data_IF_876519509048
#
_entry.id   IF_876519509048
#
_cell.length_a   1.000
_cell.length_b   1.000
_cell.length_c   1.000
_cell.angle_alpha   90.00
_cell.angle_beta   90.00
_cell.angle_gamma   90.00
#
_symmetry.space_group_name_H-M   'P 1'
#
loop_
_entity.id
_entity.type
_entity.pdbx_description
1 polymer ?
#
# COMPACT_ATOMS: atom_id res chain seq x y z
N UNK A 1 -6.11 26.08 -20.00
CA UNK A 1 -5.72 24.82 -19.55
C UNK A 1 -7.20 24.66 -18.48
N UNK A 2 -7.88 23.48 -18.94
CA UNK A 2 -9.21 23.53 -17.89
C UNK A 2 -8.57 22.92 -16.45
N UNK A 3 -9.94 23.55 -15.78
CA UNK A 3 -9.35 23.19 -14.23
C UNK A 3 -9.69 22.21 -13.69
N UNK A 4 -8.46 21.84 -12.62
CA UNK A 4 -8.68 19.88 -12.13
C UNK A 4 -10.36 19.65 -11.72
N UNK A 5 -10.18 18.57 -12.15
CA UNK A 5 -12.25 18.22 -11.58
C UNK A 5 -12.07 18.16 -9.96
N UNK A 6 -13.16 18.44 -9.86
CA UNK A 6 -13.80 18.27 -8.33
C UNK A 6 -13.30 17.31 -7.51
N UNK A 7 -13.34 15.84 -8.44
CA UNK A 7 -12.99 14.20 -7.77
C UNK A 7 -11.41 14.32 -7.60
N UNK A 8 -10.52 15.06 -8.05
CA UNK A 8 -8.97 15.26 -8.03
C UNK A 8 -9.21 15.93 -6.83
N UNK A 9 -9.77 17.33 -6.78
CA UNK A 9 -8.89 18.17 -5.54
C UNK A 9 -9.51 17.65 -4.41
N UNK A 10 -10.49 16.91 -4.67
CA UNK A 10 -11.09 16.12 -3.38
C UNK A 10 -10.50 15.14 -2.50
N UNK A 11 -9.58 14.37 -3.98
CA UNK A 11 -8.60 13.28 -3.44
C UNK A 11 -7.06 14.09 -2.59
N UNK A 12 -6.75 14.69 -3.48
CA UNK A 12 -6.18 15.64 -2.74
C UNK A 12 -6.33 16.43 -0.88
N UNK A 13 -7.17 16.74 -1.21
CA UNK A 13 -7.19 17.53 0.42
C UNK A 13 -7.82 16.48 1.09
N UNK A 14 -7.60 15.15 0.85
CA UNK A 14 -8.01 14.01 1.71
C UNK A 14 -6.77 13.48 2.19
N UNK A 15 -5.71 13.35 1.19
CA UNK A 15 -4.13 13.24 1.65
C UNK A 15 -3.56 14.12 2.46
N UNK A 16 -3.87 15.38 1.93
CA UNK A 16 -4.02 16.63 2.96
C UNK A 16 -4.02 16.03 4.54
N UNK A 17 -5.56 16.34 4.15
CA UNK A 17 -6.31 15.90 5.76
C UNK A 17 -5.39 14.36 6.82
N UNK A 18 -4.80 13.47 5.41
CA UNK A 18 -4.15 12.11 6.41
C UNK A 18 -2.93 12.28 6.66
N UNK A 19 -2.58 13.35 5.88
CA UNK A 19 -0.83 13.79 6.95
C UNK A 19 -1.31 14.90 7.87
N UNK A 20 -2.07 15.89 7.99
CA UNK A 20 -2.10 16.95 8.97
C UNK A 20 -3.40 17.00 10.08
N UNK A 21 -4.58 16.18 9.51
CA UNK A 21 -5.06 16.59 10.59
C UNK A 21 -6.26 15.28 10.57
N UNK A 22 -5.65 13.86 10.51
CA UNK A 22 -6.30 12.47 10.33
C UNK A 22 -7.88 12.77 10.92
N UNK A 23 -8.41 13.19 12.06
CA UNK A 23 -9.53 13.61 13.04
C UNK A 23 -10.83 13.96 12.30
N UNK A 24 -10.63 14.68 10.90
CA UNK A 24 -11.13 15.37 9.70
C UNK A 24 -11.73 14.44 9.23
N UNK A 25 -11.18 13.41 9.01
CA UNK A 25 -11.51 12.89 7.69
C UNK A 25 -12.49 11.77 8.32
N UNK A 26 -13.97 11.62 7.28
CA UNK A 26 -15.15 11.05 7.58
C UNK A 26 -15.12 9.91 6.91
N UNK A 27 -16.12 8.68 7.01
CA UNK A 27 -16.52 7.47 6.56
C UNK A 27 -17.44 7.78 5.16
N UNK A 28 -17.41 7.11 4.11
CA UNK A 28 -17.90 7.97 2.47
C UNK A 28 -17.19 8.82 1.98
N UNK A 29 -16.40 9.62 2.09
CA UNK A 29 -16.09 10.05 1.29
C UNK A 29 -15.67 10.11 -0.28
N UNK A 30 -15.75 9.00 -0.44
CA UNK A 30 -15.52 8.44 -1.66
C UNK A 30 -16.07 6.75 -1.68
N UNK A 31 -16.37 6.61 -2.93
CA UNK A 31 -17.39 5.27 -2.97
C UNK A 31 -15.81 4.19 -3.13
N UNK A 32 -15.97 2.58 -2.64
CA UNK A 32 -14.87 1.67 -2.83
C UNK A 32 -14.71 1.81 -3.85
N UNK A 33 -15.68 1.49 -4.84
CA UNK A 33 -14.61 1.30 -6.44
C UNK A 33 -14.10 2.45 -6.49
N UNK A 34 -14.20 3.43 -6.60
CA UNK A 34 -13.71 4.58 -6.67
C UNK A 34 -11.77 4.70 -5.45
N UNK A 35 -11.97 4.38 -4.64
CA UNK A 35 -11.24 4.45 -3.96
C UNK A 35 -9.73 3.05 -4.57
N UNK A 36 -10.50 1.48 -4.85
CA UNK A 36 -9.93 0.34 -5.54
C UNK A 36 -9.06 0.66 -6.69
N UNK A 37 -9.41 1.62 -7.42
CA UNK A 37 -9.53 2.20 -8.73
C UNK A 37 -7.93 3.04 -8.66
N UNK A 38 -7.99 4.00 -7.55
CA UNK A 38 -7.21 5.16 -7.43
C UNK A 38 -5.90 3.87 -7.20
N UNK A 39 -6.24 2.79 -6.16
CA UNK A 39 -5.58 2.64 -5.01
C UNK A 39 -4.33 1.70 -6.19
N UNK A 40 -5.40 1.06 -7.17
CA UNK A 40 -4.62 -0.09 -8.20
C UNK A 40 -4.08 0.79 -9.17
N UNK A 41 -4.69 2.29 -9.49
CA UNK A 41 -4.00 2.70 -10.27
C UNK A 41 -2.17 3.44 -9.81
N UNK A 42 -2.60 3.74 -8.47
CA UNK A 42 -1.26 4.51 -7.71
C UNK A 42 0.20 3.11 -7.63
N UNK A 43 -0.44 1.86 -7.39
CA UNK A 43 0.16 0.91 -7.81
C UNK A 43 0.75 0.64 -8.91
N UNK A 44 -0.06 0.52 -10.00
CA UNK A 44 0.57 0.24 -11.12
C UNK A 44 1.15 1.65 -12.02
N UNK A 45 0.99 2.60 -11.29
CA UNK A 45 1.76 3.78 -12.14
C UNK A 45 3.62 3.40 -11.34
N UNK A 46 3.39 3.33 -10.18
CA UNK A 46 4.52 2.95 -9.16
C UNK A 46 5.47 2.20 -9.75
N UNK A 47 4.83 1.09 -10.43
CA UNK A 47 5.73 -0.05 -10.76
C UNK A 47 6.02 0.14 -11.99
N UNK A 48 5.21 0.93 -13.03
CA UNK A 48 5.80 1.76 -14.31
C UNK A 48 6.88 2.45 -14.17
N UNK A 49 7.06 3.47 -13.48
CA UNK A 49 7.72 3.81 -12.94
C UNK A 49 9.11 4.15 -12.37
N UNK A 50 8.90 3.02 -11.76
CA UNK A 50 10.18 2.10 -10.87
C UNK A 50 11.35 1.14 -11.79
N UNK A 51 10.23 0.97 -13.23
CA UNK A 51 11.13 0.74 -14.07
C UNK A 51 12.26 1.12 -14.73
N UNK A 52 12.14 2.61 -14.80
CA UNK A 52 12.76 3.86 -15.45
C UNK A 52 13.68 4.40 -13.92
N UNK A 53 13.21 4.20 -12.89
CA UNK A 53 14.28 5.02 -11.71
C UNK A 53 15.18 3.89 -11.01
N UNK A 54 15.35 2.71 -11.43
CA UNK A 54 15.81 1.61 -10.26
C UNK A 54 16.60 0.95 -11.56
N UNK A 55 17.97 0.84 -11.02
CA UNK A 55 19.09 0.56 -12.32
C UNK A 55 19.06 -1.03 -12.53
N UNK A 56 18.33 -1.84 -12.31
CA UNK A 56 18.24 -3.34 -12.22
C UNK A 56 17.57 -3.76 -13.89
N UNK A 57 16.89 -2.51 -14.33
CA UNK A 57 15.82 -3.00 -15.45
C UNK A 57 16.27 -1.69 -17.17
N UNK A 58 17.63 -1.48 -17.07
CA UNK A 58 17.66 -0.47 -17.64
C UNK A 58 18.68 -0.67 -19.07
N UNK A 59 17.41 -0.28 -19.97
CA UNK A 59 18.21 -0.06 -21.68
C UNK A 59 18.30 -0.59 -23.01
N UNK A 60 18.57 -2.00 -22.56
CA UNK A 60 19.32 -2.40 -23.99
C UNK A 60 17.79 -3.35 -24.40
N UNK A 61 16.52 -3.80 -23.76
CA UNK A 61 15.44 -4.60 -23.80
C UNK A 61 14.01 -3.44 -23.85
N UNK A 62 14.23 -2.25 -23.99
CA UNK A 62 12.78 -1.48 -23.74
C UNK A 62 12.32 -1.35 -25.24
N UNK A 63 11.55 -3.36 -25.29
CA UNK A 63 9.93 -2.91 -25.28
C UNK A 63 8.71 -2.88 -24.30
N UNK A 64 7.71 -2.12 -24.96
CA UNK A 64 6.80 -2.21 -23.69
C UNK A 64 6.24 -3.49 -24.17
N UNK A 65 6.60 -4.75 -24.09
CA UNK A 65 6.26 -6.36 -24.12
C UNK A 65 5.56 -6.30 -22.89
N UNK A 66 5.05 -7.77 -22.83
CA UNK A 66 4.39 -8.65 -21.99
C UNK A 66 4.79 -8.31 -20.56
N UNK A 67 6.29 -8.38 -20.05
CA UNK A 67 7.10 -8.42 -18.83
C UNK A 67 6.64 -6.83 -18.52
N UNK A 68 6.79 -5.86 -18.76
CA UNK A 68 6.97 -4.56 -18.49
C UNK A 68 5.50 -4.36 -17.98
N UNK A 69 4.34 -4.35 -18.84
CA UNK A 69 2.95 -4.42 -18.51
C UNK A 69 2.37 -5.57 -17.31
N UNK A 70 2.91 -6.92 -17.32
CA UNK A 70 2.67 -7.81 -16.35
C UNK A 70 3.32 -6.93 -14.72
N UNK A 71 4.34 -6.17 -14.74
CA UNK A 71 5.14 -5.92 -13.71
C UNK A 71 4.43 -4.76 -13.17
N UNK A 72 3.33 -3.70 -14.12
CA UNK A 72 2.93 -2.60 -13.64
C UNK A 72 1.67 -3.22 -13.23
N UNK A 73 1.02 -4.16 -13.67
CA UNK A 73 -0.25 -4.86 -13.69
C UNK A 73 -0.48 -5.75 -12.42
N UNK A 74 1.23 -6.21 -11.76
CA UNK A 74 1.30 -6.91 -10.57
C UNK A 74 1.31 -5.59 -9.80
N UNK A 75 1.72 -4.67 -9.61
CA UNK A 75 2.28 -3.44 -8.69
C UNK A 75 0.39 -2.97 -8.21
N UNK A 76 -0.37 -2.53 -9.37
CA UNK A 76 -1.57 -2.40 -9.26
C UNK A 76 -2.51 -3.29 -8.45
N UNK A 77 -2.11 -4.70 -8.99
CA UNK A 77 -3.16 -5.77 -7.95
C UNK A 77 -3.01 -5.74 -6.62
N UNK A 78 -1.50 -5.52 -6.51
CA UNK A 78 -0.68 -5.07 -5.04
C UNK A 78 -0.93 -4.24 -4.08
N UNK A 79 -1.48 -3.07 -4.82
CA UNK A 79 -1.57 -1.85 -4.12
C UNK A 79 -3.07 -2.16 -4.14
N UNK A 80 -3.49 -2.70 -4.83
CA UNK A 80 -4.99 -3.12 -4.39
C UNK A 80 -5.61 -3.95 -3.16
N UNK A 81 -4.72 -4.76 -3.28
CA UNK A 81 -4.59 -6.14 -2.17
C UNK A 81 -3.94 -5.55 -1.32
N UNK A 82 -3.29 -4.77 -0.64
CA UNK A 82 -2.82 -4.44 0.31
C UNK A 82 -3.41 -3.54 0.82
N UNK A 83 -4.47 -2.60 -0.15
CA UNK A 83 -5.75 -1.73 0.68
C UNK A 83 -6.62 -2.59 1.66
N UNK A 84 -7.06 -3.39 0.44
CA UNK A 84 -8.30 -4.41 1.03
C UNK A 84 -7.56 -5.12 2.32
N UNK A 85 -6.41 -5.60 2.45
CA UNK A 85 -6.00 -6.13 3.83
C UNK A 85 -5.60 -5.40 4.76
N UNK A 86 -5.14 -4.34 4.12
CA UNK A 86 -5.11 -3.17 5.26
C UNK A 86 -6.20 -2.12 5.83
N UNK A 87 -7.06 -2.53 5.40
CA UNK A 87 -8.63 -2.07 5.58
C UNK A 87 -9.31 -3.39 6.75
N UNK A 88 -9.92 -4.26 6.30
CA UNK A 88 -9.82 -5.48 7.32
C UNK A 88 -8.93 -5.56 8.71
N UNK A 89 -7.63 -5.97 8.16
CA UNK A 89 -6.47 -6.35 9.08
C UNK A 89 -6.59 -5.08 10.35
N UNK A 90 -6.35 -3.93 9.85
CA UNK A 90 -6.59 -2.22 10.69
C UNK A 90 -7.63 -2.27 11.29
N UNK A 91 -8.95 -2.22 10.96
CA UNK A 91 -9.76 -2.37 11.73
C UNK A 91 -10.40 -3.12 13.07
N UNK A 92 -9.82 -4.69 12.52
CA UNK A 92 -9.89 -5.60 13.23
C UNK A 92 -8.94 -5.95 14.54
N UNK A 93 -7.95 -5.24 13.70
CA UNK A 93 -6.55 -4.76 15.33
C UNK A 93 -7.13 -3.66 16.12
N UNK A 94 -7.41 -2.71 15.58
CA UNK A 94 -8.51 -1.90 16.32
C UNK A 94 -9.26 -2.18 17.09
N UNK A 95 -10.29 -3.25 16.86
CA UNK A 95 -11.22 -3.39 17.79
C UNK A 95 -10.58 -4.67 18.49
N UNK A 96 -9.52 -4.92 18.35
CA UNK A 96 -8.91 -6.10 19.57
C UNK A 96 -8.63 -5.02 20.69
N UNK A 97 -8.19 -3.86 20.48
CA UNK A 97 -7.41 -2.65 21.12
C UNK A 97 -8.60 -1.74 21.60
N UNK A 98 -9.52 -2.60 21.86
CA UNK A 98 -10.73 -1.97 22.27
C UNK A 98 -11.49 -0.34 21.97
N UNK A 99 -10.47 -0.07 20.13
CA UNK A 99 -11.14 0.84 19.69
C UNK A 99 -12.52 0.61 18.58
N UNK A 100 -13.21 1.23 18.57
CA UNK A 100 -14.42 1.28 18.08
C UNK A 100 -14.27 2.65 17.13
N UNK A 101 -14.66 2.12 15.90
CA UNK A 101 -13.89 2.60 14.54
C UNK A 101 -15.11 2.24 13.25
N UNK A 102 -15.82 3.17 13.04
CA UNK A 102 -16.70 2.75 11.48
C UNK A 102 -15.55 1.99 10.65
N UNK A 103 -15.97 0.90 10.47
CA UNK A 103 -15.25 0.61 8.49
C UNK A 103 -15.00 1.66 7.55
N UNK A 104 -16.14 2.30 6.79
CA UNK A 104 -16.14 3.13 6.33
C UNK A 104 -14.98 4.55 6.22
N UNK A 105 -15.05 4.65 7.69
CA UNK A 105 -14.09 5.63 8.08
C UNK A 105 -12.88 5.23 8.38
N UNK A 106 -12.12 4.43 8.46
CA UNK A 106 -11.07 3.46 8.59
C UNK A 106 -10.79 3.27 7.13
N UNK A 107 -11.27 2.49 6.43
CA UNK A 107 -11.35 2.37 4.99
C UNK A 107 -10.83 3.85 4.24
N UNK A 108 -11.50 5.23 4.42
CA UNK A 108 -11.20 6.34 3.94
C UNK A 108 -9.64 6.90 4.17
N UNK A 109 -9.38 6.60 6.11
CA UNK A 109 -8.56 6.96 6.52
C UNK A 109 -7.00 6.33 6.21
N UNK A 110 -7.34 4.83 5.83
CA UNK A 110 -5.90 4.13 4.80
C UNK A 110 -5.72 4.64 3.52
N UNK A 111 -6.70 4.83 2.96
CA UNK A 111 -6.84 5.83 1.04
C UNK A 111 -6.09 7.28 1.29
N UNK A 112 -6.33 7.79 2.40
CA UNK A 112 -5.55 9.26 2.73
C UNK A 112 -4.36 8.92 2.86
N UNK A 113 -3.79 8.04 3.14
CA UNK A 113 -2.02 7.54 3.28
C UNK A 113 -2.40 6.43 1.72
N UNK A 114 -3.02 6.99 0.46
CA UNK A 114 -2.71 6.30 -0.83
C UNK A 114 -1.48 6.46 -1.20
N UNK A 115 -1.28 8.22 -1.58
CA UNK A 115 -0.57 9.10 -1.82
C UNK A 115 1.26 8.02 -1.57
N UNK A 116 1.45 7.53 -0.36
CA UNK A 116 2.80 6.47 0.18
C UNK A 116 2.84 5.85 -1.00
N UNK A 117 2.15 5.46 -1.66
CA UNK A 117 2.78 4.33 -2.21
C UNK A 117 3.63 4.59 -3.88
N UNK A 118 2.84 5.72 -4.32
CA UNK A 118 3.72 6.70 -5.32
C UNK A 118 4.99 7.82 -4.41
N UNK A 119 5.20 8.17 -3.41
CA UNK A 119 6.48 8.68 -3.09
C UNK A 119 7.45 8.24 -3.21
N UNK A 120 8.04 7.05 -2.98
CA UNK A 120 9.37 6.70 -3.56
C UNK A 120 9.90 7.64 -4.72
N UNK A 121 8.57 7.41 -6.32
CA UNK A 121 9.03 7.87 -6.91
C UNK A 121 9.49 9.61 -7.03
N UNK A 122 8.62 10.85 -6.64
CA UNK A 122 9.34 11.92 -6.53
C UNK A 122 10.49 11.73 -5.35
N UNK A 123 10.64 10.88 -4.55
CA UNK A 123 11.59 11.12 -3.35
C UNK A 123 13.25 10.86 -4.13
N UNK A 124 12.72 9.25 -5.23
CA UNK A 124 13.38 8.93 -5.81
C UNK A 124 14.25 9.85 -6.85
N UNK A 125 13.75 10.85 -7.96
CA UNK A 125 14.01 11.80 -8.74
C UNK A 125 14.43 13.11 -8.18
N UNK A 126 14.18 13.28 -6.59
CA UNK A 126 14.91 14.31 -5.94
C UNK A 126 16.38 14.07 -5.45
N UNK A 127 16.61 12.74 -5.05
CA UNK A 127 17.77 11.99 -4.60
C UNK A 127 18.83 11.76 -6.04
N UNK A 128 18.58 11.89 -6.75
CA UNK A 128 18.97 11.39 -8.09
C UNK A 128 19.35 12.70 -8.51
N UNK A 129 18.34 13.79 -8.66
CA UNK A 129 18.83 15.46 -8.82
C UNK A 129 20.07 16.10 -7.91
N UNK A 130 19.69 16.07 -6.37
CA UNK A 130 20.74 16.01 -5.73
C UNK A 130 22.06 15.29 -5.79
N UNK A 131 22.23 14.41 -6.62
CA UNK A 131 23.47 13.75 -6.99
C UNK A 131 23.99 12.45 -5.85
N UNK A 132 22.33 11.96 -5.34
CA UNK A 132 22.84 11.12 -4.40
C UNK A 132 22.09 9.60 -5.15
N UNK A 133 23.03 9.30 -6.26
CA UNK A 133 23.19 7.91 -7.20
C UNK A 133 23.84 7.42 -6.72
N UNK A 134 23.94 5.82 -7.25
CA UNK A 134 24.61 4.78 -7.63
C UNK A 134 26.18 5.49 -8.81
N UNK A 135 27.08 4.66 -8.82
CA UNK A 135 28.07 4.99 -10.20
C UNK A 135 27.31 4.88 -11.39
N UNK A 136 26.19 3.64 -11.59
CA UNK A 136 25.41 4.08 -12.84
C UNK A 136 24.87 5.37 -12.86
N UNK A 137 24.07 5.89 -12.06
CA UNK A 137 23.91 7.23 -12.35
C UNK A 137 22.16 6.80 -11.64
N UNK A 138 21.85 5.57 -11.31
CA UNK A 138 19.70 5.51 -10.77
C UNK A 138 20.23 5.61 -9.39
N UNK A 139 18.86 5.15 -8.90
CA UNK A 139 18.96 5.35 -7.35
C UNK A 139 19.82 4.87 -6.48
N UNK A 140 20.20 5.15 -5.42
CA UNK A 140 20.94 4.87 -4.10
C UNK A 140 20.24 3.37 -3.60
N UNK A 141 21.26 2.78 -3.30
CA UNK A 141 20.90 1.34 -2.13
C UNK A 141 21.34 1.51 -0.86
N UNK A 142 20.75 1.44 0.41
CA UNK A 142 21.19 1.10 1.56
C UNK A 142 21.02 -0.43 1.67
N UNK A 143 21.67 -1.04 2.73
CA UNK A 143 21.88 -2.05 3.40
C UNK A 143 21.08 -1.71 4.88
N UNK A 144 19.93 -2.10 5.24
CA UNK A 144 19.38 -1.96 6.83
C UNK A 144 19.05 -3.33 7.23
N UNK A 145 20.11 -3.33 8.35
CA UNK A 145 20.14 -4.39 9.25
C UNK A 145 18.58 -5.14 9.20
N UNK A 146 18.42 -6.15 9.38
CA UNK A 146 17.14 -7.32 9.28
C UNK A 146 16.08 -6.96 7.90
N UNK A 147 16.80 -6.48 6.60
CA UNK A 147 16.49 -6.83 5.48
C UNK A 147 17.18 -7.51 4.76
N UNK A 148 16.98 -8.49 4.10
CA UNK A 148 17.48 -9.66 3.68
C UNK A 148 18.37 -9.37 2.10
N UNK A 149 17.86 -8.04 1.62
CA UNK A 149 17.97 -6.99 0.22
C UNK A 149 18.39 -5.61 0.61
N UNK A 150 19.56 -5.09 0.05
CA UNK A 150 19.38 -3.76 -0.37
C UNK A 150 18.38 -3.03 -0.47
N UNK A 151 17.53 -2.22 0.08
CA UNK A 151 16.73 -1.23 -0.04
C UNK A 151 16.89 0.06 -0.40
N UNK A 152 16.18 0.51 -1.57
CA UNK A 152 16.46 1.61 -2.40
C UNK A 152 16.17 2.80 -1.48
N UNK A 153 17.09 3.74 -1.31
CA UNK A 153 17.48 4.85 -0.20
C UNK A 153 15.58 5.47 -0.82
N UNK A 154 14.96 5.79 -1.49
CA UNK A 154 13.52 6.64 -1.49
C UNK A 154 12.94 5.68 -1.06
N UNK A 155 12.57 4.46 -0.88
CA UNK A 155 11.63 3.38 -0.24
C UNK A 155 12.02 3.44 1.21
N UNK A 156 13.30 3.32 1.52
CA UNK A 156 13.75 3.84 3.12
C UNK A 156 12.54 4.95 3.88
N UNK A 157 13.03 6.08 2.65
CA UNK A 157 13.05 7.52 3.18
C UNK A 157 11.00 6.90 3.13
N UNK A 158 10.32 6.69 2.61
CA UNK A 158 8.95 6.60 2.30
C UNK A 158 8.41 5.84 3.67
N UNK A 159 9.74 4.97 4.04
CA UNK A 159 9.18 3.58 5.18
C UNK A 159 8.88 4.34 6.15
N UNK A 160 10.33 5.55 6.60
CA UNK A 160 9.81 6.37 7.85
C UNK A 160 9.33 7.33 7.32
N UNK A 161 8.66 7.61 6.67
CA UNK A 161 7.55 8.74 6.49
C UNK A 161 6.44 8.05 6.73
N UNK A 162 6.16 7.06 6.20
CA UNK A 162 5.27 6.26 6.23
C UNK A 162 4.66 5.82 7.90
N UNK A 163 5.57 5.34 8.48
CA UNK A 163 5.38 4.81 9.69
C UNK A 163 4.96 6.00 11.03
N UNK A 164 5.79 7.61 10.23
CA UNK A 164 5.69 8.54 11.46
C UNK A 164 3.98 8.77 11.37
N UNK A 165 3.55 8.78 10.19
CA UNK A 165 2.04 8.98 9.16
C UNK A 165 1.23 7.75 10.24
N UNK A 166 1.25 6.46 9.99
CA UNK A 166 0.66 5.29 10.82
C UNK A 166 0.78 5.90 12.48
N UNK A 167 1.65 6.03 13.17
CA UNK A 167 1.66 6.75 14.24
C UNK A 167 0.80 7.56 14.80
N UNK A 168 0.79 8.83 13.73
CA UNK A 168 0.36 10.03 13.86
C UNK A 168 -1.09 9.45 13.56
N UNK A 169 -2.12 8.79 12.67
CA UNK A 169 -2.85 8.36 12.49
C UNK A 169 -3.56 7.54 13.79
N UNK A 170 -2.75 6.40 13.92
CA UNK A 170 -3.33 5.57 15.17
C UNK A 170 -3.57 6.04 16.42
N UNK A 171 -2.46 7.12 16.90
CA UNK A 171 -2.45 8.31 17.63
C UNK A 171 -3.95 9.49 17.54
N UNK A 172 -3.71 9.09 16.34
CA UNK A 172 -5.62 10.12 16.31
C UNK A 172 -6.66 9.72 16.50
N UNK A 173 -6.60 8.63 16.80
CA UNK A 173 -8.16 7.12 16.83
C UNK A 173 -7.82 6.79 18.46
N UNK A 174 -6.93 7.40 19.68
CA UNK A 174 -7.02 7.98 20.68
C UNK A 174 -6.35 6.33 21.32
N UNK A 175 -5.26 5.46 20.43
CA UNK A 175 -4.48 4.81 20.89
C UNK A 175 -3.59 5.60 22.04
N UNK A 176 -3.00 4.94 23.14
CA UNK A 176 -2.11 5.16 24.29
C UNK A 176 -0.49 4.54 23.43
N UNK A 177 0.14 5.05 24.19
CA UNK A 177 1.69 4.29 24.39
C UNK A 177 1.95 3.01 24.15
N UNK A 178 1.50 2.04 24.91
CA UNK A 178 1.08 0.53 24.41
C UNK A 178 0.27 -0.23 22.92
N UNK A 179 -0.85 0.54 22.46
CA UNK A 179 -1.22 0.43 21.65
C UNK A 179 -0.72 1.04 20.33
N UNK A 180 0.27 1.54 20.11
CA UNK A 180 1.02 2.32 19.52
C UNK A 180 2.29 1.55 19.40
N UNK A 181 2.95 1.04 20.14
CA UNK A 181 3.95 -0.43 20.70
C UNK A 181 3.12 -1.33 19.52
N UNK A 182 2.20 -1.83 19.98
CA UNK A 182 1.54 -3.22 19.29
C UNK A 182 1.33 -2.58 18.11
N UNK A 183 0.84 -1.68 17.31
CA UNK A 183 0.56 -1.23 15.96
C UNK A 183 2.01 -1.28 15.46
N UNK A 184 3.17 -0.51 16.20
CA UNK A 184 4.20 -0.63 15.41
C UNK A 184 4.97 -1.62 15.22
N UNK A 185 4.66 -2.75 15.95
CA UNK A 185 5.42 -4.29 15.86
C UNK A 185 3.94 -4.84 15.30
N UNK A 186 3.25 -5.03 15.14
CA UNK A 186 1.92 -5.80 14.47
C UNK A 186 2.17 -5.72 12.59
N UNK A 187 2.61 -3.99 12.42
CA UNK A 187 2.34 -3.44 10.42
C UNK A 187 3.56 -4.21 9.77
N UNK A 188 4.56 -4.22 10.61
CA UNK A 188 5.83 -4.74 10.13
C UNK A 188 5.78 -6.60 10.10
N UNK A 189 5.34 -6.74 11.07
CA UNK A 189 5.18 -7.91 11.31
C UNK A 189 4.00 -8.52 10.04
N UNK A 190 3.22 -7.86 9.62
CA UNK A 190 1.73 -8.02 8.66
C UNK A 190 2.78 -8.40 7.40
N UNK A 191 3.19 -7.59 6.78
CA UNK A 191 4.41 -6.53 6.04
C UNK A 191 5.33 -8.59 6.03
N UNK A 192 5.73 -8.45 7.03
CA UNK A 192 7.10 -10.04 6.73
C UNK A 192 5.94 -11.18 6.54
N UNK A 193 4.07 -11.56 7.02
CA UNK A 193 4.11 -12.50 7.09
C UNK A 193 3.41 -12.57 5.20
N UNK A 194 2.73 -11.34 4.77
CA UNK A 194 2.22 -11.19 3.40
C UNK A 194 3.72 -11.18 2.28
N UNK A 195 4.70 -10.81 2.42
CA UNK A 195 6.31 -11.13 1.98
C UNK A 195 6.34 -12.53 1.79
N UNK A 196 6.77 -13.32 3.28
CA UNK A 196 6.77 -14.22 3.31
C UNK A 196 5.44 -15.37 2.36
N UNK A 197 4.42 -15.30 2.68
CA UNK A 197 3.69 -16.29 2.02
C UNK A 197 4.09 -15.95 0.13
N UNK A 198 4.14 -14.63 -0.16
CA UNK A 198 4.62 -14.29 -1.95
C UNK A 198 5.37 -15.26 -2.12
N UNK A 199 6.43 -15.23 -1.13
CA UNK A 199 8.02 -15.89 -1.75
C UNK A 199 8.09 -17.54 -1.57
N UNK A 200 7.49 -17.90 -0.87
CA UNK A 200 6.49 -19.01 -0.78
C UNK A 200 5.65 -19.95 -2.09
N UNK A 201 5.02 -18.88 -2.18
CA UNK A 201 3.83 -19.00 -4.44
C UNK A 201 5.47 -18.96 -4.95
N UNK A 202 6.56 -17.90 -5.27
CA UNK A 202 6.98 -17.75 -5.75
C UNK A 202 8.26 -19.11 -6.26
N UNK A 203 8.85 -19.49 -4.71
CA UNK A 203 9.46 -20.88 -4.90
C UNK A 203 8.73 -22.32 -4.83
N UNK A 204 7.28 -21.76 -4.98
CA UNK A 204 6.37 -23.45 -5.50
C UNK A 204 6.14 -23.18 -6.90
N UNK A 205 5.76 -22.01 -7.52
CA UNK A 205 6.13 -21.91 -8.62
C UNK A 205 7.15 -22.23 -9.60
N UNK A 206 8.80 -21.92 -9.16
CA UNK A 206 10.16 -22.81 -9.98
C UNK A 206 10.01 -23.69 -9.45
N UNK A 207 9.66 -24.78 -8.40
CA UNK A 207 9.95 -25.86 -8.27
C UNK A 207 8.84 -26.51 -9.43
N UNK A 208 7.41 -25.96 -9.71
CA UNK A 208 6.89 -26.41 -10.80
C UNK A 208 7.11 -26.11 -12.40
N UNK A 209 8.67 -26.05 -12.32
CA UNK A 209 8.64 -25.76 -13.92
C UNK A 209 8.76 -24.54 -14.44
N UNK A 210 8.20 -23.48 -13.88
CA UNK A 210 7.90 -22.48 -14.13
C UNK A 210 8.98 -20.92 -13.73
N UNK A 211 10.34 -20.94 -14.07
CA UNK A 211 10.93 -19.86 -13.58
C UNK A 211 11.17 -18.70 -14.44
N UNK A 212 10.32 -18.28 -15.48
CA UNK A 212 9.95 -17.62 -16.28
C UNK A 212 9.55 -15.83 -15.12
N UNK A 213 10.29 -15.16 -15.28
CA UNK A 213 9.69 -13.67 -15.21
C UNK A 213 8.61 -13.58 -15.12
N UNK A 214 8.21 -13.48 -16.57
CA UNK A 214 6.59 -13.42 -16.54
C UNK A 214 5.60 -14.66 -15.57
N UNK A 215 5.33 -15.90 -15.50
CA UNK A 215 5.25 -16.85 -14.74
C UNK A 215 5.42 -16.06 -13.40
N UNK A 216 5.94 -15.47 -13.06
CA UNK A 216 6.43 -15.01 -11.63
C UNK A 216 5.26 -13.83 -10.96
N UNK A 217 5.24 -12.87 -12.14
CA UNK A 217 4.08 -11.58 -12.21
C UNK A 217 2.77 -12.41 -12.04
N UNK A 218 2.89 -13.07 -13.05
CA UNK A 218 1.31 -13.38 -13.23
C UNK A 218 0.59 -14.90 -11.70
N UNK A 219 1.97 -15.12 -11.28
CA UNK A 219 1.38 -15.57 -10.02
C UNK A 219 1.16 -14.51 -9.11
N UNK A 220 2.30 -13.57 -8.95
CA UNK A 220 1.67 -12.42 -8.04
C UNK A 220 0.59 -12.11 -8.03
N UNK A 221 0.03 -12.04 -9.45
CA UNK A 221 -1.16 -10.53 -9.79
C UNK A 221 -2.04 -12.19 -9.14
N UNK A 222 -2.16 -13.38 -9.28
CA UNK A 222 -3.63 -14.30 -8.89
C UNK A 222 -3.32 -14.29 -7.49
N UNK A 223 -2.08 -14.56 -6.89
CA UNK A 223 -2.38 -14.24 -5.24
C UNK A 223 -2.51 -13.42 -4.74
N UNK A 224 -2.38 -11.86 -5.17
CA UNK A 224 -3.05 -10.60 -4.86
C UNK A 224 -4.39 -10.25 -4.99
N UNK A 225 -4.80 -11.19 -5.90
CA UNK A 225 -5.98 -11.24 -6.53
C UNK A 225 -6.73 -12.21 -5.24
N UNK A 226 -6.10 -13.06 -5.12
CA UNK A 226 -7.07 -13.42 -3.94
C UNK A 226 -6.85 -13.52 -2.51
N UNK A 227 -5.88 -13.23 -2.12
CA UNK A 227 -6.05 -12.07 -0.94
C UNK A 227 -7.05 -10.78 -0.81
N UNK A 228 -7.18 -10.23 -2.18
CA UNK A 228 -7.89 -9.36 -2.02
C UNK A 228 -9.21 -9.51 -2.33
N UNK A 229 -9.72 -10.75 -2.67
CA UNK A 229 -10.68 -11.58 -2.52
C UNK A 229 -11.16 -11.56 -1.44
N UNK A 230 -10.19 -12.62 -0.37
CA UNK A 230 -10.46 -13.16 0.98
C UNK A 230 -10.79 -11.39 1.73
N UNK A 231 -10.12 -10.45 2.11
CA UNK A 231 -10.44 -9.29 2.35
C UNK A 231 -11.95 -8.56 1.67
N UNK A 232 -11.78 -8.94 0.33
CA UNK A 232 -13.17 -8.42 -0.19
C UNK A 232 -14.25 -8.81 0.80
N UNK A 233 -14.70 -10.34 0.52
CA UNK A 233 -15.23 -10.82 1.35
C UNK A 233 -15.31 -10.12 2.86
N UNK A 234 -14.17 -10.44 3.48
CA UNK A 234 -14.31 -9.94 5.36
C UNK A 234 -14.78 -8.74 5.53
N UNK A 235 -14.39 -7.68 4.34
CA UNK A 235 -14.83 -6.07 4.07
C UNK A 235 -16.30 -5.99 4.70
N UNK A 236 -16.82 -6.70 3.82
CA UNK A 236 -18.52 -6.95 3.88
C UNK A 236 -18.67 -6.81 4.80
N UNK A 237 -18.35 -8.52 5.89
CA UNK A 237 -19.03 -8.27 7.37
C UNK A 237 -18.86 -6.99 8.03
N UNK A 238 -17.59 -6.83 7.85
CA UNK A 238 -17.24 -5.75 8.77
C UNK A 238 -18.19 -4.25 8.50
N UNK A 239 -18.24 -4.27 7.75
CA UNK A 239 -19.34 -3.12 6.73
C UNK A 239 -20.52 -2.82 7.34
N UNK A 240 -21.63 -4.26 7.40
CA UNK A 240 -22.59 -4.66 7.76
C UNK A 240 -22.36 -4.65 9.48
N UNK A 241 -21.73 -4.92 10.08
CA UNK A 241 -21.85 -4.84 11.98
C UNK A 241 -21.86 -3.98 12.57
N UNK A 242 -22.29 -2.67 12.07
CA UNK A 242 -23.01 -1.58 12.73
C UNK A 242 -24.03 -1.35 12.34
N UNK A 243 -25.14 -1.73 11.68
CA UNK A 243 -26.73 -1.76 11.28
C UNK A 243 -27.66 -2.61 12.42
N UNK A 244 -26.98 -3.63 13.15
CA UNK A 244 -28.05 -4.76 14.03
C UNK A 244 -28.07 -4.28 15.15
N UNK A 245 -27.33 -3.38 15.72
CA UNK A 245 -27.60 -3.41 17.53
C UNK A 245 -28.76 -2.14 18.15
N UNK A 246 -29.61 -1.32 17.10
CA UNK A 246 -30.76 -0.97 17.42
C UNK A 246 -32.22 -1.97 17.08
N UNK A 247 -32.82 -2.85 17.88
CA UNK A 247 -33.86 -3.46 17.42
C UNK A 247 -33.87 -4.43 18.65
N UNK A 248 -33.78 -5.04 19.58
CA UNK A 248 -34.21 -6.01 20.92
C UNK A 248 -34.13 -5.23 22.25
N UNK A 249 -35.25 -4.84 22.79
CA UNK A 249 -34.93 -4.45 23.90
C UNK A 249 -35.51 -3.21 24.58
N UNK A 250 -37.01 -3.05 24.66
CA UNK A 250 -38.15 -3.57 25.63
C UNK A 250 -39.21 -2.40 26.18
#
# INVERSE_FOLDING_TARGET
MKPPSRAFLRVLWCWWCGVRDPKRIRGNEFSTGFMLAVMFYLGFLYNTFHYFLYPGYIREQFFAGSKFWLHSFYGGTSSLSSFLMAGVGGCLGLRLLGKKINYPRWETMIFSLGFLTILPLPVGALLVLAGFTTPLGGVAFWYLPFFPKPLAAPVVVTLVVGILLFLRLFRSLGLGWGGLVVMMLAVPSFYFLLEGTYRAVERATISLGLPSLEAQYVMGIMWGLLQGLLAWVARGWLSRGHGSVRGVGG
#
